data_IF_750824612962
#
_entry.id   IF_750824612962
#
_cell.length_a   1.000
_cell.length_b   1.000
_cell.length_c   1.000
_cell.angle_alpha   90.00
_cell.angle_beta   90.00
_cell.angle_gamma   90.00
#
_symmetry.space_group_name_H-M   'P 1'
#
loop_
_entity.id
_entity.type
_entity.pdbx_description
1 polymer ?
#
# COMPACT_ATOMS: atom_id res chain seq x y z
N UNK A 1 1.14 -5.62 11.92
CA UNK A 1 2.15 -6.98 11.20
C UNK A 1 1.67 -6.33 9.61
N UNK A 2 2.93 -6.45 8.89
CA UNK A 2 2.70 -5.95 7.29
C UNK A 2 1.80 -7.48 6.56
N UNK A 3 0.81 -7.31 5.82
CA UNK A 3 -0.11 -7.70 5.47
C UNK A 3 0.63 -8.59 3.80
N UNK A 4 -0.10 -9.47 3.35
CA UNK A 4 0.90 -9.86 1.89
C UNK A 4 0.41 -8.66 0.51
N UNK A 5 -1.49 -8.32 1.34
CA UNK A 5 -1.65 -6.89 0.32
C UNK A 5 -0.75 -6.14 0.13
N UNK A 6 0.39 -5.75 0.95
CA UNK A 6 1.44 -4.59 0.91
C UNK A 6 2.91 -5.25 0.36
N UNK A 7 2.55 -6.36 -0.54
CA UNK A 7 3.64 -6.88 -1.09
C UNK A 7 3.74 -6.46 -3.09
N UNK A 8 4.53 -6.08 -3.63
CA UNK A 8 4.60 -5.94 -4.51
C UNK A 8 4.17 -7.27 -5.59
N UNK A 9 4.44 -8.68 -5.15
CA UNK A 9 4.22 -10.26 -5.76
C UNK A 9 2.51 -10.04 -5.15
N UNK A 10 1.62 -9.45 -4.69
CA UNK A 10 0.44 -9.62 -4.47
C UNK A 10 -0.41 -8.99 -5.80
N UNK A 11 -1.31 -9.74 -6.58
CA UNK A 11 -1.96 -9.51 -7.46
C UNK A 11 -3.85 -9.79 -7.30
N UNK A 12 -3.88 -8.52 -6.84
CA UNK A 12 -5.18 -8.03 -6.35
C UNK A 12 -6.37 -8.38 -7.33
N UNK A 13 -7.16 -9.30 -7.32
CA UNK A 13 -8.28 -10.22 -8.03
C UNK A 13 -9.85 -9.61 -7.70
N UNK A 14 -9.85 -9.82 -6.16
CA UNK A 14 -11.08 -8.46 -5.88
C UNK A 14 -10.81 -8.24 -4.71
N UNK A 15 -11.85 -8.06 -4.10
CA UNK A 15 -12.00 -7.15 -2.74
C UNK A 15 -11.44 -8.13 -1.84
N UNK A 16 -11.70 -9.39 -1.89
CA UNK A 16 -11.08 -10.19 -0.68
C UNK A 16 -9.89 -11.20 -0.77
N UNK A 17 -9.31 -11.63 -2.39
CA UNK A 17 -8.18 -11.84 -2.14
C UNK A 17 -7.61 -11.51 -3.54
N UNK A 18 -6.11 -12.01 -3.39
CA UNK A 18 -5.46 -11.97 -5.04
C UNK A 18 -5.06 -13.38 -5.31
N UNK A 19 -3.59 -13.19 -5.88
CA UNK A 19 -2.82 -13.83 -6.42
C UNK A 19 -1.40 -13.41 -5.94
N UNK A 20 -0.25 -14.70 -4.74
CA UNK A 20 0.86 -14.25 -4.87
C UNK A 20 1.63 -14.42 -6.15
N UNK A 21 2.24 -13.41 -6.95
CA UNK A 21 3.19 -14.12 -8.01
C UNK A 21 4.44 -15.32 -7.73
N UNK A 22 4.55 -15.21 -6.36
CA UNK A 22 6.12 -16.13 -6.08
C UNK A 22 5.28 -17.56 -5.96
N UNK A 23 4.49 -17.72 -5.26
CA UNK A 23 3.84 -19.23 -4.66
C UNK A 23 3.05 -19.75 -5.79
N UNK A 24 2.04 -18.49 -6.72
CA UNK A 24 0.96 -18.65 -7.39
C UNK A 24 -0.23 -19.27 -6.48
N UNK A 25 -0.03 -19.01 -5.68
CA UNK A 25 -0.98 -19.31 -4.81
C UNK A 25 -2.52 -18.01 -5.02
N UNK A 26 -3.62 -18.31 -4.26
CA UNK A 26 -4.45 -17.44 -3.72
C UNK A 26 -4.10 -16.83 -2.06
N UNK A 27 -4.53 -16.01 -2.49
CA UNK A 27 -3.87 -15.63 -1.13
C UNK A 27 -5.19 -14.66 -0.37
N UNK A 28 -5.79 -14.61 0.55
CA UNK A 28 -6.77 -13.73 1.38
C UNK A 28 -5.89 -12.25 1.38
N UNK A 29 -6.65 -10.99 0.93
CA UNK A 29 -6.33 -9.62 1.67
C UNK A 29 -5.38 -9.24 2.90
N UNK A 30 -5.83 -9.86 4.13
CA UNK A 30 -5.65 -9.52 5.44
C UNK A 30 -5.04 -10.81 5.84
N UNK A 31 -3.78 -12.19 4.86
CA UNK A 31 -3.04 -12.56 5.20
C UNK A 31 -1.98 -12.08 5.73
N UNK A 32 -1.29 -12.25 6.68
CA UNK A 32 0.30 -11.98 6.93
C UNK A 32 1.39 -12.17 6.25
N UNK A 33 2.05 -11.30 5.71
CA UNK A 33 3.06 -10.90 4.80
C UNK A 33 4.14 -12.24 5.10
N UNK A 34 4.65 -12.96 4.23
CA UNK A 34 5.65 -14.05 4.19
C UNK A 34 7.12 -13.53 4.07
N UNK A 35 8.39 -14.26 4.37
CA UNK A 35 9.50 -13.58 4.87
C UNK A 35 9.86 -12.78 3.13
N UNK A 36 9.14 -12.62 2.29
CA UNK A 36 9.58 -12.67 1.16
C UNK A 36 9.35 -11.28 0.55
N UNK A 37 8.56 -10.68 1.71
CA UNK A 37 7.64 -9.08 1.29
C UNK A 37 9.01 -8.36 0.38
N UNK A 38 8.50 -7.87 -0.54
CA UNK A 38 8.72 -7.23 -1.32
C UNK A 38 8.04 -5.40 -0.78
N UNK A 39 7.82 -4.50 -0.39
CA UNK A 39 6.88 -3.50 0.17
C UNK A 39 6.50 -2.86 -1.02
N UNK A 40 5.04 -2.58 -1.12
CA UNK A 40 4.60 -1.93 -2.61
C UNK A 40 4.56 -0.31 -1.72
N UNK A 41 4.93 0.43 -2.75
CA UNK A 41 4.38 1.85 -2.76
C UNK A 41 3.01 1.87 -2.44
N UNK A 42 2.50 2.48 -1.12
CA UNK A 42 1.23 2.72 -0.71
C UNK A 42 1.34 4.04 -0.37
N UNK A 43 0.24 5.07 -0.13
CA UNK A 43 0.39 6.52 0.68
C UNK A 43 0.80 6.13 2.55
N UNK A 44 0.25 5.19 3.24
CA UNK A 44 0.93 5.27 4.08
C UNK A 44 1.98 4.95 4.63
N UNK A 45 3.40 4.30 3.74
CA UNK A 45 4.58 4.33 3.70
C UNK A 45 5.31 5.20 2.79
N UNK A 46 4.34 6.59 2.50
CA UNK A 46 4.86 7.42 1.88
C UNK A 46 5.03 8.66 2.59
N UNK A 47 6.43 9.77 3.08
CA UNK A 47 6.59 10.43 3.86
C UNK A 47 5.73 12.03 3.46
N UNK A 48 5.24 11.71 2.43
CA UNK A 48 4.17 13.09 2.07
C UNK A 48 2.81 12.69 2.60
N UNK A 49 2.47 11.96 3.39
CA UNK A 49 1.08 11.42 4.01
C UNK A 49 1.10 11.83 5.14
N UNK A 50 0.25 12.58 5.50
CA UNK A 50 0.50 13.29 7.19
C UNK A 50 -0.94 13.54 7.28
N UNK A 51 -0.92 14.11 8.89
CA UNK A 51 -2.31 13.95 9.07
C UNK A 51 -3.35 13.03 9.02
N UNK A 52 -3.00 11.80 9.23
CA UNK A 52 -3.91 10.74 9.69
C UNK A 52 -4.61 10.20 10.29
N UNK A 53 -6.19 10.43 9.77
CA UNK A 53 -7.11 10.30 11.38
C UNK A 53 -7.24 8.63 11.27
N UNK A 54 -8.09 8.03 12.40
CA UNK A 54 -8.29 6.93 12.66
C UNK A 54 -8.66 5.41 11.55
N UNK A 55 -9.45 6.37 10.53
CA UNK A 55 -9.72 5.35 9.18
C UNK A 55 -9.01 5.92 8.62
N UNK A 56 -7.82 6.22 8.55
CA UNK A 56 -6.43 5.77 7.76
C UNK A 56 -6.69 6.94 6.33
N UNK A 57 -7.67 8.04 6.59
CA UNK A 57 -7.46 9.58 5.53
C UNK A 57 -6.91 10.43 6.30
N UNK A 58 -6.10 11.06 5.28
CA UNK A 58 -4.99 11.84 5.65
C UNK A 58 -4.61 12.55 4.55
N UNK A 59 -3.50 13.60 4.39
CA UNK A 59 -3.09 14.63 3.37
C UNK A 59 -2.18 14.37 2.71
N UNK A 60 -2.34 14.52 1.67
CA UNK A 60 -1.18 14.40 0.40
C UNK A 60 -0.59 15.73 0.40
N UNK A 61 1.14 16.09 0.68
CA UNK A 61 1.84 16.92 0.64
C UNK A 61 3.05 17.02 -0.39
N UNK A 62 2.62 16.12 -1.21
CA UNK A 62 4.28 15.72 -2.19
C UNK A 62 3.97 15.95 -3.71
N UNK A 63 2.80 16.67 -4.21
CA UNK A 63 2.30 16.80 -5.52
C UNK A 63 2.43 18.31 -5.17
N UNK A 64 1.93 18.92 -6.73
CA UNK A 64 2.05 20.30 -7.17
C UNK A 64 0.31 20.91 -6.18
N UNK A 65 -0.43 20.52 -5.81
CA UNK A 65 -1.60 20.76 -5.19
C UNK A 65 -1.48 19.61 -3.46
N UNK A 66 -1.72 20.47 -2.26
CA UNK A 66 -2.35 19.46 -1.56
C UNK A 66 -3.86 18.86 -1.68
N UNK A 67 -4.20 17.52 -1.22
CA UNK A 67 -5.09 17.07 -1.21
C UNK A 67 -5.42 15.50 -0.44
N UNK A 68 -6.57 15.27 -0.05
CA UNK A 68 -7.18 14.35 0.73
C UNK A 68 -6.70 13.03 -0.01
N UNK A 69 -5.66 11.82 0.82
CA UNK A 69 -5.72 10.88 0.24
C UNK A 69 -5.97 9.50 1.29
N UNK A 70 -6.19 8.48 0.88
CA UNK A 70 -6.32 7.21 2.22
C UNK A 70 -5.22 6.56 2.12
N UNK A 71 -4.76 6.17 3.12
CA UNK A 71 -3.53 5.16 3.54
C UNK A 71 -3.43 3.97 2.43
N UNK A 72 -4.15 3.31 2.26
CA UNK A 72 -4.17 2.29 1.77
C UNK A 72 -3.91 2.29 0.23
N UNK A 73 -3.92 3.50 -0.41
CA UNK A 73 -3.91 3.58 -1.87
C UNK A 73 -3.18 3.18 -2.11
N UNK A 74 -2.75 2.40 -3.25
CA UNK A 74 -1.47 2.00 -4.52
C UNK A 74 -0.63 3.05 -4.84
N UNK A 75 0.23 2.85 -4.72
CA UNK A 75 1.41 4.63 -4.80
C UNK A 75 2.21 4.03 -5.89
N UNK A 76 2.38 3.10 -6.45
CA UNK A 76 2.53 2.23 -7.25
C UNK A 76 3.34 3.33 -8.83
N UNK A 77 2.51 4.08 -9.42
CA UNK A 77 2.70 4.73 -10.19
C UNK A 77 2.62 6.79 -9.75
N UNK A 78 2.41 6.60 -8.08
CA UNK A 78 3.24 8.14 -8.03
C UNK A 78 4.52 8.68 -7.95
N UNK A 79 3.83 9.70 -8.62
CA UNK A 79 5.64 10.68 -8.91
C UNK A 79 6.21 11.36 -7.65
N UNK A 80 5.16 11.14 -7.02
CA UNK A 80 5.38 11.55 -5.42
C UNK A 80 5.53 10.53 -4.47
N UNK A 81 5.89 9.77 -4.56
CA UNK A 81 6.27 8.74 -3.74
C UNK A 81 7.15 8.80 -3.20
N UNK A 82 7.78 8.82 -2.20
CA UNK A 82 9.01 8.80 -1.17
C UNK A 82 8.87 7.25 -0.11
N UNK A 83 8.93 6.83 0.59
CA UNK A 83 9.28 5.84 1.30
C UNK A 83 9.73 6.55 2.56
N UNK A 84 8.86 6.28 3.95
CA UNK A 84 9.24 7.29 5.56
C UNK A 84 10.29 5.89 5.43
N UNK A 85 11.17 6.20 5.92
CA UNK A 85 12.15 5.48 6.98
C UNK A 85 11.83 5.36 7.91
#
# INVERSE_FOLDING_TARGET
MRKHSDCMNFCAVDATKGICRLSKQMINLDDAACPEIKVMPKCKNCKNFVEANDEGIGKCVGLEKEDWVYSTLNAITCEGHVFNE
#
